data_IF_923857239271
#
_entry.id   IF_923857239271
#
_cell.length_a   1.000
_cell.length_b   1.000
_cell.length_c   1.000
_cell.angle_alpha   90.00
_cell.angle_beta   90.00
_cell.angle_gamma   90.00
#
_symmetry.space_group_name_H-M   'P 1'
#
loop_
_entity.id
_entity.type
_entity.pdbx_description
1 polymer ?
#
# COMPACT_ATOMS: atom_id res chain seq x y z
N UNK A 1 -5.41 -19.16 -7.68
CA UNK A 1 -5.59 -17.53 -7.87
C UNK A 1 -6.29 -17.12 -6.48
N UNK A 2 -4.95 -15.99 -6.18
CA UNK A 2 -5.79 -15.07 -5.12
C UNK A 2 -5.44 -13.52 -5.63
N UNK A 3 -6.38 -12.67 -5.34
CA UNK A 3 -6.29 -11.13 -5.87
C UNK A 3 -5.80 -10.38 -4.25
N UNK A 4 -5.15 -9.43 -5.05
CA UNK A 4 -4.88 -8.57 -4.36
C UNK A 4 -5.32 -7.31 -4.45
N UNK A 5 -5.43 -6.41 -3.78
CA UNK A 5 -5.66 -4.87 -4.35
C UNK A 5 -4.45 -3.90 -3.36
N UNK A 6 -3.18 -3.00 -3.73
CA UNK A 6 -2.82 -2.81 -3.33
C UNK A 6 -2.66 -0.82 -3.67
N UNK A 7 -2.62 -0.36 -2.34
CA UNK A 7 -2.62 1.43 -1.99
C UNK A 7 -1.84 1.93 -2.10
N UNK A 8 -1.73 2.98 -1.89
CA UNK A 8 -0.78 3.60 -0.93
C UNK A 8 -1.53 5.10 -0.91
N UNK A 9 -1.37 5.19 0.77
CA UNK A 9 -2.38 6.43 1.04
C UNK A 9 -1.67 7.49 1.92
N UNK A 10 -2.53 8.69 1.84
CA UNK A 10 -2.05 9.76 2.28
C UNK A 10 -0.94 9.86 3.75
N UNK A 11 -0.13 10.62 3.69
CA UNK A 11 1.08 10.18 4.47
C UNK A 11 0.85 10.75 5.69
N UNK A 12 1.02 10.39 6.84
CA UNK A 12 0.80 10.81 8.46
C UNK A 12 1.62 11.50 8.55
N UNK A 13 1.46 12.54 9.29
CA UNK A 13 2.49 13.41 10.29
C UNK A 13 2.29 13.28 11.91
N UNK A 14 2.91 12.79 12.56
CA UNK A 14 2.46 12.20 13.84
C UNK A 14 2.90 13.03 15.45
N UNK A 15 2.09 13.55 15.79
CA UNK A 15 1.83 14.87 16.83
C UNK A 15 0.07 14.75 17.27
N UNK A 16 0.84 16.09 18.19
CA UNK A 16 -1.05 17.07 18.46
C UNK A 16 -1.60 17.88 17.76
N UNK A 17 -1.75 17.17 16.31
CA UNK A 17 -2.04 18.03 15.37
C UNK A 17 -3.30 18.21 14.56
N UNK A 18 -3.89 19.26 14.41
CA UNK A 18 -5.26 19.47 13.62
C UNK A 18 -5.56 18.83 12.30
N UNK A 19 -6.15 18.19 11.59
CA UNK A 19 -6.16 17.82 10.48
C UNK A 19 -7.34 18.55 10.06
N UNK A 20 -8.46 19.00 10.57
CA UNK A 20 -9.68 19.46 10.46
C UNK A 20 -10.69 18.38 10.45
N UNK A 21 -10.45 17.27 10.58
CA UNK A 21 -11.67 16.21 10.48
C UNK A 21 -12.56 16.10 11.97
N UNK A 22 -13.29 15.29 11.85
CA UNK A 22 -14.17 15.30 12.79
C UNK A 22 -13.39 14.17 13.50
N UNK A 23 -13.76 13.54 14.64
CA UNK A 23 -13.97 12.13 15.55
C UNK A 23 -15.24 11.76 16.01
N UNK A 24 -15.55 10.67 16.36
CA UNK A 24 -16.71 10.29 16.90
C UNK A 24 -16.63 10.03 18.48
N UNK A 25 -15.96 10.85 18.92
CA UNK A 25 -15.51 11.20 20.65
C UNK A 25 -16.89 11.81 21.11
N UNK A 26 -17.35 11.67 22.70
CA UNK A 26 -18.07 12.23 23.13
C UNK A 26 -17.68 13.69 23.38
N UNK A 27 -16.32 13.81 23.77
CA UNK A 27 -15.91 14.99 23.25
C UNK A 27 -14.55 15.42 22.36
N UNK A 28 -14.54 16.70 22.26
CA UNK A 28 -13.79 17.15 21.03
C UNK A 28 -12.14 16.81 21.45
N UNK A 29 -11.22 16.01 21.18
CA UNK A 29 -10.13 16.22 21.25
C UNK A 29 -9.26 17.39 20.44
N UNK A 30 -8.20 17.96 21.84
CA UNK A 30 -7.32 19.01 21.93
C UNK A 30 -6.47 18.65 20.69
N UNK A 31 -6.16 19.47 19.81
CA UNK A 31 -4.73 19.48 19.07
C UNK A 31 -4.42 21.18 18.97
N UNK A 32 -2.66 20.93 19.06
CA UNK A 32 -2.24 22.61 18.97
C UNK A 32 -3.19 23.41 17.94
N UNK A 33 -2.97 24.56 17.79
CA UNK A 33 -3.52 25.78 17.01
C UNK A 33 -2.50 25.81 15.75
N UNK A 34 -1.71 25.20 15.86
CA UNK A 34 -0.26 25.57 15.23
C UNK A 34 0.58 24.00 14.88
N UNK A 35 0.56 23.62 13.57
CA UNK A 35 1.52 22.42 13.26
C UNK A 35 2.70 22.66 12.94
N UNK A 36 3.83 23.14 13.80
CA UNK A 36 4.63 23.56 13.77
C UNK A 36 5.82 22.32 13.58
N UNK A 37 5.61 21.42 14.85
CA UNK A 37 6.48 20.58 15.06
C UNK A 37 5.34 19.05 15.25
N UNK A 38 6.38 18.05 14.89
CA UNK A 38 5.90 16.41 14.25
C UNK A 38 6.65 15.80 14.83
N UNK A 39 6.92 14.59 15.45
CA UNK A 39 7.95 13.32 15.62
C UNK A 39 8.39 12.80 14.20
N UNK A 40 7.32 12.87 13.41
CA UNK A 40 7.69 11.40 12.04
C UNK A 40 6.53 11.81 11.37
N UNK A 41 6.83 10.68 9.96
CA UNK A 41 5.98 11.01 9.00
C UNK A 41 5.70 10.05 8.47
N UNK A 42 4.56 8.91 8.39
CA UNK A 42 4.40 7.93 8.25
C UNK A 42 3.80 7.84 6.44
N UNK A 43 4.73 6.80 5.80
CA UNK A 43 3.70 6.10 4.65
C UNK A 43 2.69 5.25 4.83
N UNK A 44 1.48 5.52 4.96
CA UNK A 44 0.67 4.04 5.02
C UNK A 44 0.67 3.56 3.75
N UNK A 45 0.91 2.08 3.91
CA UNK A 45 0.38 1.31 2.48
C UNK A 45 0.03 -0.08 2.52
N UNK A 46 -1.11 -0.04 2.66
CA UNK A 46 -2.28 -1.29 2.34
C UNK A 46 -2.34 -2.19 1.56
N UNK A 47 -2.57 -3.67 1.48
CA UNK A 47 -3.06 -4.53 0.97
C UNK A 47 -4.21 -5.04 0.94
N UNK A 48 -5.26 -5.27 0.90
CA UNK A 48 -6.19 -5.69 0.60
C UNK A 48 -6.25 -7.35 0.08
N UNK A 49 -6.86 -8.37 0.43
CA UNK A 49 -7.00 -9.28 -0.01
C UNK A 49 -8.56 -9.69 -0.28
N UNK A 50 -8.89 -9.87 -1.28
CA UNK A 50 -9.70 -10.39 -1.90
C UNK A 50 -10.57 -11.24 -1.69
N UNK A 51 -9.93 -12.73 -1.18
CA UNK A 51 -10.68 -13.66 -1.12
C UNK A 51 -10.64 -13.64 0.83
N UNK A 52 -9.72 -13.45 1.80
CA UNK A 52 -10.39 -13.37 2.97
C UNK A 52 -10.68 -12.55 3.00
N UNK A 53 -11.27 -11.06 2.82
CA UNK A 53 -11.39 -10.03 2.88
C UNK A 53 -11.16 -9.17 4.31
N UNK A 54 -9.25 -9.28 4.38
CA UNK A 54 -8.42 -8.88 5.28
C UNK A 54 -7.41 -7.56 4.54
N UNK A 55 -7.37 -6.95 5.56
CA UNK A 55 -6.64 -5.64 5.21
C UNK A 55 -5.35 -5.43 6.11
N UNK A 56 -4.58 -5.55 5.27
CA UNK A 56 -3.26 -5.05 6.04
C UNK A 56 -2.07 -4.15 5.66
N UNK A 57 -2.22 -3.28 6.86
CA UNK A 57 -1.58 -2.13 6.72
C UNK A 57 0.00 -2.35 7.32
N UNK A 58 0.73 -1.40 6.00
CA UNK A 58 2.32 -1.06 6.64
C UNK A 58 2.74 0.24 6.77
N UNK A 59 3.78 0.58 7.34
CA UNK A 59 4.06 2.13 7.91
C UNK A 59 5.32 1.99 7.38
N UNK A 60 5.98 3.19 6.44
CA UNK A 60 7.18 3.49 6.12
C UNK A 60 7.20 4.57 7.00
N UNK A 61 8.47 5.08 7.32
CA UNK A 61 8.79 6.36 7.62
C UNK A 61 9.57 7.45 6.20
N UNK A 62 10.02 6.71 5.22
CA UNK A 62 10.70 7.19 3.79
C UNK A 62 9.95 7.98 2.65
N UNK A 63 10.09 7.70 1.82
CA UNK A 63 9.43 7.61 0.49
C UNK A 63 8.54 7.13 -0.35
N UNK A 64 7.72 6.60 -0.49
CA UNK A 64 6.67 5.44 -1.04
C UNK A 64 7.39 5.63 -2.61
N UNK A 65 8.54 4.67 -2.29
CA UNK A 65 9.52 3.74 -3.86
C UNK A 65 8.75 2.42 -4.08
N UNK A 66 9.27 2.10 -5.32
CA UNK A 66 9.26 0.64 -5.77
C UNK A 66 9.43 -0.27 -4.73
N UNK A 67 10.74 0.21 -4.00
CA UNK A 67 11.46 -1.23 -3.55
C UNK A 67 10.05 -1.23 -1.70
N UNK A 68 10.07 -0.26 -1.54
CA UNK A 68 9.64 -0.07 -0.04
C UNK A 68 8.00 -0.80 -0.41
N UNK A 69 7.32 -0.86 -1.62
CA UNK A 69 6.22 -1.51 -2.18
C UNK A 69 6.02 -2.82 -2.25
N UNK A 70 7.48 -3.13 -3.03
CA UNK A 70 7.46 -4.65 -2.68
C UNK A 70 8.18 -5.14 -1.72
N UNK A 71 8.60 -4.64 -0.66
CA UNK A 71 9.36 -4.96 0.29
C UNK A 71 7.91 -5.38 1.42
N UNK A 72 6.94 -4.58 1.32
CA UNK A 72 5.69 -4.61 2.17
C UNK A 72 4.74 -5.97 1.56
N UNK A 73 4.75 -6.29 0.00
CA UNK A 73 4.21 -6.86 -0.57
C UNK A 73 4.96 -8.68 -0.15
N UNK A 74 6.25 -8.22 -0.22
CA UNK A 74 6.95 -9.54 0.37
C UNK A 74 6.54 -9.92 1.88
N UNK A 75 6.64 -9.44 3.15
CA UNK A 75 6.03 -9.34 4.02
C UNK A 75 4.64 -9.68 4.03
N UNK A 76 4.02 -9.25 3.35
CA UNK A 76 2.58 -9.63 3.29
C UNK A 76 2.34 -11.33 2.73
N UNK A 77 3.21 -11.85 1.94
CA UNK A 77 3.40 -12.97 1.33
C UNK A 77 3.53 -13.97 2.23
N UNK A 78 4.78 -13.74 2.77
CA UNK A 78 5.73 -14.59 4.05
C UNK A 78 4.83 -14.43 4.83
N UNK A 79 4.04 -13.91 5.61
CA UNK A 79 2.68 -13.91 6.61
C UNK A 79 1.18 -15.27 6.19
N UNK A 80 1.39 -14.81 4.80
CA UNK A 80 -0.06 -15.04 4.18
C UNK A 80 0.12 -16.50 3.54
N UNK A 81 1.03 -16.79 2.65
CA UNK A 81 1.53 -18.08 1.97
C UNK A 81 0.68 -19.28 2.66
N UNK A 82 0.66 -19.82 3.96
CA UNK A 82 0.44 -20.64 4.55
C UNK A 82 -1.00 -21.05 4.00
N UNK A 83 -1.73 -19.71 4.32
CA UNK A 83 -3.31 -20.32 3.84
C UNK A 83 -3.77 -20.13 1.94
N UNK A 84 -2.68 -20.42 1.17
CA UNK A 84 -2.67 -20.28 0.00
C UNK A 84 -1.38 -21.27 -0.76
N UNK A 85 -1.28 -22.61 0.51
CA UNK A 85 -0.72 -23.79 -0.31
C UNK A 85 -1.13 -24.09 -1.89
N UNK A 86 0.05 -24.39 -2.59
CA UNK A 86 -0.68 -24.38 -4.12
C UNK A 86 -0.98 -23.49 -5.08
N UNK A 87 -0.60 -22.15 -4.27
CA UNK A 87 -0.73 -21.14 -5.36
C UNK A 87 0.35 -20.86 -6.61
N UNK A 88 -0.29 -20.74 -7.52
CA UNK A 88 0.50 -20.72 -8.87
C UNK A 88 0.38 -19.10 -8.89
N UNK A 89 -0.51 -18.38 -9.25
CA UNK A 89 -0.84 -17.17 -9.75
C UNK A 89 -1.38 -16.16 -8.54
N UNK A 90 -0.49 -15.12 -8.28
CA UNK A 90 -1.30 -13.83 -7.92
C UNK A 90 -1.55 -12.68 -8.45
N UNK A 91 -2.76 -12.12 -8.94
CA UNK A 91 -3.04 -10.78 -9.35
C UNK A 91 -3.44 -9.63 -8.48
N UNK A 92 -2.06 -8.66 -9.05
CA UNK A 92 -2.68 -7.63 -8.02
C UNK A 92 -3.50 -6.25 -8.82
N UNK A 93 -3.95 -5.93 -7.95
CA UNK A 93 -5.24 -4.23 -8.56
C UNK A 93 -3.75 -3.52 -7.78
N UNK A 94 -3.62 -2.42 -8.87
CA UNK A 94 -2.88 -1.19 -8.07
C UNK A 94 -3.33 0.31 -9.53
N UNK A 95 -3.11 1.09 -9.37
CA UNK A 95 -3.26 2.27 -9.49
C UNK A 95 -1.93 2.52 -10.39
N UNK A 96 -1.70 3.47 -11.39
CA UNK A 96 -0.61 3.82 -12.37
C UNK A 96 0.28 4.86 -11.34
N UNK A 97 0.66 4.85 -9.89
CA UNK A 97 1.25 6.15 -9.56
C UNK A 97 2.86 5.73 -10.04
N UNK A 98 3.30 7.30 -9.62
CA UNK A 98 4.83 7.29 -10.09
C UNK A 98 6.15 6.14 -10.02
N UNK A 99 5.71 5.49 -8.19
CA UNK A 99 6.57 4.80 -8.06
C UNK A 99 6.01 3.18 -8.50
N UNK A 100 5.19 3.59 -8.96
CA UNK A 100 4.84 1.83 -9.60
C UNK A 100 4.04 1.75 -11.02
N UNK A 101 4.21 2.55 -11.42
CA UNK A 101 3.42 2.85 -13.02
C UNK A 101 4.12 1.83 -13.78
N UNK A 102 3.44 0.96 -14.84
CA UNK A 102 3.41 0.24 -15.62
C UNK A 102 5.37 0.31 -16.43
N UNK A 103 5.54 1.40 -16.78
CA UNK A 103 6.81 1.74 -17.33
C UNK A 103 8.12 1.87 -16.28
N UNK A 104 7.83 1.55 -15.07
CA UNK A 104 8.85 2.13 -14.25
C UNK A 104 9.66 0.71 -14.14
N UNK A 105 11.04 0.85 -14.52
CA UNK A 105 11.96 -0.04 -14.86
C UNK A 105 12.18 -0.52 -13.01
N UNK A 106 12.35 -0.23 -12.35
CA UNK A 106 12.54 -0.70 -10.54
C UNK A 106 12.04 -1.16 -10.27
N UNK A 107 10.16 -0.96 -10.22
CA UNK A 107 9.58 -1.51 -9.70
C UNK A 107 8.72 -2.82 -10.52
N UNK A 108 9.11 -2.88 -11.76
CA UNK A 108 9.05 -4.37 -13.02
C UNK A 108 9.98 -5.22 -12.63
N UNK A 109 11.24 -4.77 -12.35
CA UNK A 109 12.86 -5.50 -11.67
C UNK A 109 12.08 -5.83 -10.51
N UNK A 110 11.76 -5.27 -9.56
CA UNK A 110 11.55 -5.82 -7.96
C UNK A 110 9.97 -7.15 -7.99
N UNK A 111 9.27 -6.59 -8.90
CA UNK A 111 7.68 -7.64 -9.27
C UNK A 111 8.53 -8.67 -9.77
N UNK A 112 9.84 -8.94 -10.82
CA UNK A 112 9.69 -10.04 -11.21
C UNK A 112 11.07 -11.19 -10.27
N UNK A 113 11.62 -9.97 -9.26
CA UNK A 113 12.75 -10.47 -8.44
C UNK A 113 11.65 -11.66 -7.67
N UNK A 114 10.63 -10.79 -6.47
CA UNK A 114 9.86 -11.28 -6.02
C UNK A 114 8.73 -12.43 -6.29
N UNK A 115 8.41 -12.61 -8.27
CA UNK A 115 8.27 -13.50 -9.00
C UNK A 115 8.85 -15.01 -8.89
N UNK A 116 10.26 -14.40 -9.18
CA UNK A 116 11.36 -16.02 -9.30
C UNK A 116 11.30 -16.33 -7.83
N UNK A 117 11.54 -15.61 -6.71
CA UNK A 117 11.78 -16.17 -5.58
C UNK A 117 10.71 -16.95 -5.08
N UNK A 118 9.20 -16.29 -5.08
CA UNK A 118 8.33 -17.20 -4.62
C UNK A 118 7.78 -18.41 -5.44
N UNK A 119 8.00 -17.95 -7.22
CA UNK A 119 7.28 -19.05 -7.79
C UNK A 119 5.98 -19.06 -8.24
N UNK A 120 5.78 -18.00 -8.29
CA UNK A 120 4.34 -17.33 -8.60
C UNK A 120 4.85 -16.20 -9.94
N UNK A 121 3.39 -16.80 -10.53
CA UNK A 121 2.72 -15.95 -12.36
C UNK A 121 2.37 -14.55 -11.47
N UNK A 122 3.08 -13.60 -11.33
CA UNK A 122 2.17 -12.09 -11.29
C UNK A 122 1.29 -11.58 -12.46
N UNK A 123 0.30 -11.19 -12.23
CA UNK A 123 -0.49 -10.38 -12.65
C UNK A 123 -0.84 -9.43 -12.43
N UNK A 124 0.00 -7.97 -13.26
CA UNK A 124 -0.76 -6.46 -12.69
C UNK A 124 -1.37 -6.19 -13.14
N UNK A 125 -2.53 -5.88 -12.61
CA UNK A 125 -3.93 -4.72 -13.05
C UNK A 125 -4.44 -3.76 -13.00
N UNK A 126 -3.55 -2.74 -14.04
CA UNK A 126 -4.01 -1.08 -13.70
C UNK A 126 -5.22 -0.64 -13.78
N UNK A 127 -5.51 0.04 -13.17
CA UNK A 127 -7.07 0.54 -13.21
C UNK A 127 -6.47 1.65 -14.33
N UNK A 128 -7.93 1.77 -14.81
CA UNK A 128 -8.05 2.43 -16.44
C UNK A 128 -7.69 4.12 -15.55
N UNK A 129 -6.97 4.60 -16.43
CA UNK A 129 -7.07 6.60 -16.10
C UNK A 129 -7.35 7.07 -15.73
N UNK A 130 -7.90 7.76 -14.47
CA UNK A 130 -9.53 8.39 -14.19
C UNK A 130 -9.11 9.68 -14.78
N UNK A 131 -10.08 9.41 -16.43
CA UNK A 131 -10.48 10.57 -17.16
C UNK A 131 -12.14 11.23 -16.08
N UNK A 132 -11.85 11.72 -15.15
CA UNK A 132 -13.19 13.12 -14.91
C UNK A 132 -13.90 13.67 -16.32
N UNK A 133 -14.98 13.14 -16.96
CA UNK A 133 -15.77 13.34 -17.92
C UNK A 133 -15.44 14.99 -17.61
N UNK A 134 -15.27 15.69 -18.05
CA UNK A 134 -15.38 17.66 -18.38
C UNK A 134 -16.86 18.08 -18.45
#
# INVERSE_FOLDING_TARGET
MVRISIDSKARVKIGNLSRGGKSRTREALKANDHDHNWSETLVPFGIFDLKSEQLSIYWGTSAETSDFMVDCLSMWWENNQGSYSELEELVINLDNGISHRSNRTQFIKRICQFSSENKLRIRLIYYPPYRAQI
#
